data_IF_852468655055
#
_entry.id   IF_852468655055
#
_cell.length_a   1.000
_cell.length_b   1.000
_cell.length_c   1.000
_cell.angle_alpha   90.00
_cell.angle_beta   90.00
_cell.angle_gamma   90.00
#
_symmetry.space_group_name_H-M   'P 1'
#
loop_
_entity.id
_entity.type
_entity.pdbx_description
1 polymer ?
#
# COMPACT_ATOMS: atom_id res chain seq x y z
N UNK A 1 4.01 -26.14 -8.04
CA UNK A 1 3.37 -25.45 -6.90
C UNK A 1 3.78 -23.85 -6.63
N UNK A 2 3.35 -23.58 -8.03
CA UNK A 2 3.05 -22.00 -7.95
C UNK A 2 2.04 -21.68 -7.60
N UNK A 3 0.92 -21.79 -7.08
CA UNK A 3 -0.62 -21.59 -7.29
C UNK A 3 -0.51 -20.08 -5.77
N UNK A 4 -0.09 -19.88 -4.71
CA UNK A 4 0.23 -18.83 -3.91
C UNK A 4 0.55 -17.50 -4.67
N UNK A 5 1.55 -17.65 -4.68
CA UNK A 5 2.07 -16.44 -5.55
C UNK A 5 1.55 -15.84 -6.88
N UNK A 6 0.97 -16.64 -7.51
CA UNK A 6 0.41 -16.60 -8.94
C UNK A 6 -1.08 -16.21 -8.45
N UNK A 7 -1.76 -16.62 -7.35
CA UNK A 7 -3.25 -16.23 -7.09
C UNK A 7 -2.58 -14.83 -6.23
N UNK A 8 -2.36 -14.72 -5.84
CA UNK A 8 -2.20 -13.28 -5.32
C UNK A 8 -1.83 -12.11 -5.93
N UNK A 9 -0.91 -12.36 -7.22
CA UNK A 9 -0.12 -11.73 -8.09
C UNK A 9 -1.34 -11.18 -9.65
N UNK A 10 -2.39 -12.77 -9.77
CA UNK A 10 -3.06 -12.47 -10.66
C UNK A 10 -4.43 -12.02 -9.63
N UNK A 11 -4.56 -12.02 -8.40
CA UNK A 11 -5.73 -11.30 -7.62
C UNK A 11 -5.22 -9.92 -7.59
N UNK A 12 -3.86 -9.21 -7.83
CA UNK A 12 -3.50 -8.00 -7.51
C UNK A 12 -3.92 -6.83 -8.93
N UNK A 13 -3.21 -7.84 -10.04
CA UNK A 13 -3.69 -7.54 -10.94
C UNK A 13 -5.15 -7.43 -11.76
N UNK A 14 -5.83 -8.19 -10.80
CA UNK A 14 -7.01 -7.90 -11.45
C UNK A 14 -8.02 -6.59 -10.58
N UNK A 15 -7.57 -6.61 -9.30
CA UNK A 15 -8.41 -5.91 -8.59
C UNK A 15 -7.22 -4.10 -8.74
N UNK A 16 -6.63 -4.42 -9.32
CA UNK A 16 -5.97 -2.76 -10.37
C UNK A 16 -6.60 -2.67 -11.38
N UNK A 17 -6.86 -3.68 -12.23
CA UNK A 17 -7.51 -3.84 -13.53
C UNK A 17 -9.07 -3.25 -13.08
N UNK A 18 -9.73 -3.41 -12.28
CA UNK A 18 -11.15 -3.35 -11.60
C UNK A 18 -11.06 -2.07 -11.35
N UNK A 19 -10.15 -1.48 -10.52
CA UNK A 19 -9.83 0.14 -10.08
C UNK A 19 -10.18 0.88 -10.90
N UNK A 20 -9.04 0.56 -12.07
CA UNK A 20 -8.93 1.65 -13.39
C UNK A 20 -9.76 1.53 -14.08
N UNK A 21 -11.12 0.32 -13.72
CA UNK A 21 -12.28 0.01 -15.24
C UNK A 21 -13.19 1.19 -14.40
N UNK A 22 -13.24 1.44 -12.69
CA UNK A 22 -14.41 1.87 -12.64
C UNK A 22 -13.98 3.88 -12.91
N UNK A 23 -15.42 4.27 -12.89
CA UNK A 23 -14.89 6.19 -13.07
C UNK A 23 -15.16 6.50 -12.11
N UNK A 24 -14.30 7.87 -11.82
CA UNK A 24 -13.97 8.58 -10.60
C UNK A 24 -15.78 9.59 -10.80
N UNK A 25 -15.80 9.17 -9.79
CA UNK A 25 -17.21 10.00 -8.89
C UNK A 25 -17.10 11.63 -8.74
N UNK A 26 -18.23 12.46 -9.13
CA UNK A 26 -17.91 14.38 -8.84
C UNK A 26 -18.54 14.04 -7.45
N UNK A 27 -17.67 14.27 -6.31
CA UNK A 27 -17.90 14.41 -4.87
C UNK A 27 -19.37 15.59 -4.73
N UNK A 28 -19.43 16.70 -5.76
CA UNK A 28 -20.64 17.23 -5.65
C UNK A 28 -22.35 16.56 -6.01
N UNK A 29 -22.25 15.43 -6.68
CA UNK A 29 -23.22 14.98 -7.06
C UNK A 29 -23.47 13.67 -6.32
N UNK A 30 -22.32 13.12 -6.07
CA UNK A 30 -22.77 12.15 -4.79
C UNK A 30 -23.44 12.24 -3.75
N UNK A 31 -24.49 11.01 -3.34
CA UNK A 31 -24.85 10.79 -2.27
C UNK A 31 -24.66 10.33 -0.81
N UNK A 32 -24.79 10.90 0.39
CA UNK A 32 -24.48 10.20 1.54
C UNK A 32 -24.53 8.63 1.68
N UNK A 33 -23.72 7.74 1.65
CA UNK A 33 -23.36 5.97 1.61
C UNK A 33 -23.69 6.04 0.40
N UNK A 34 -23.06 6.73 -0.82
CA UNK A 34 -22.61 5.81 -1.56
C UNK A 34 -21.08 5.36 -1.91
N UNK A 35 -21.01 4.58 -2.90
CA UNK A 35 -19.56 4.16 -2.77
C UNK A 35 -18.96 4.58 -4.15
N UNK A 36 -18.30 5.19 -3.85
CA UNK A 36 -17.53 6.12 -4.81
C UNK A 36 -16.02 5.82 -5.23
N UNK A 37 -15.68 6.04 -6.35
CA UNK A 37 -14.46 5.98 -6.37
C UNK A 37 -13.83 7.47 -6.96
N UNK A 38 -12.60 8.07 -6.17
CA UNK A 38 -12.42 9.33 -6.87
C UNK A 38 -10.81 9.64 -6.51
N UNK A 39 -10.42 10.26 -7.80
CA UNK A 39 -8.26 10.61 -7.81
C UNK A 39 -8.39 11.52 -7.68
N UNK A 40 -7.44 12.30 -6.45
CA UNK A 40 -6.56 13.79 -6.35
C UNK A 40 -5.56 13.58 -6.01
N UNK A 41 -5.27 14.70 -5.59
CA UNK A 41 -3.85 14.93 -4.61
C UNK A 41 -4.13 14.61 -3.29
N UNK A 42 -2.75 14.10 -3.09
CA UNK A 42 -3.29 13.86 -1.08
C UNK A 42 -2.30 14.92 -0.04
N UNK A 43 -3.10 15.33 0.77
CA UNK A 43 -2.67 16.22 1.55
C UNK A 43 -2.62 15.76 3.26
N UNK A 44 -1.60 15.25 3.74
CA UNK A 44 -1.37 15.22 5.19
C UNK A 44 -2.61 15.38 6.07
N UNK A 45 -2.70 14.89 7.06
CA UNK A 45 -3.72 15.26 7.96
C UNK A 45 -2.94 15.93 9.15
N UNK A 46 -3.14 16.08 10.68
CA UNK A 46 -2.36 16.33 11.97
C UNK A 46 -1.16 15.61 11.93
N UNK A 47 -1.40 14.29 11.64
CA UNK A 47 -0.07 13.47 12.20
C UNK A 47 0.52 12.69 10.96
N UNK A 48 1.04 13.53 10.21
CA UNK A 48 2.09 12.84 9.07
C UNK A 48 2.75 11.73 9.77
N UNK A 49 3.04 10.65 8.78
CA UNK A 49 4.28 9.29 9.05
C UNK A 49 5.55 9.79 8.29
N UNK A 50 6.21 9.38 8.83
CA UNK A 50 7.67 8.90 8.16
C UNK A 50 7.81 7.57 7.94
N UNK A 51 8.36 6.97 6.65
CA UNK A 51 8.96 5.85 6.31
C UNK A 51 9.99 5.52 7.37
N UNK A 52 9.88 3.87 7.48
CA UNK A 52 10.68 3.16 8.40
C UNK A 52 12.42 3.28 8.35
N UNK A 53 12.90 3.11 6.93
CA UNK A 53 14.32 2.87 6.71
C UNK A 53 14.66 4.23 6.18
N UNK A 54 13.94 4.70 4.71
CA UNK A 54 14.75 5.80 4.23
C UNK A 54 14.31 7.14 4.69
N UNK A 55 13.58 7.13 5.85
CA UNK A 55 13.13 7.91 6.72
C UNK A 55 12.11 9.56 5.81
N UNK A 56 11.13 8.55 4.79
CA UNK A 56 10.93 9.87 4.05
C UNK A 56 9.81 10.33 4.56
N UNK A 57 9.93 11.93 4.91
CA UNK A 57 8.58 12.01 5.70
C UNK A 57 7.07 12.66 5.06
N UNK A 58 6.55 12.98 5.78
CA UNK A 58 4.97 13.32 5.40
C UNK A 58 4.39 12.53 4.41
N UNK A 59 4.36 11.41 4.93
CA UNK A 59 3.61 10.44 4.21
C UNK A 59 2.47 10.24 4.68
N UNK A 60 0.96 9.55 4.43
CA UNK A 60 -0.05 9.06 4.50
C UNK A 60 -0.59 7.88 4.74
N UNK A 61 0.39 6.92 3.90
CA UNK A 61 0.68 5.41 3.81
C UNK A 61 2.39 5.24 3.82
N UNK A 62 2.43 4.00 4.84
CA UNK A 62 4.15 3.32 4.75
C UNK A 62 3.57 1.75 4.81
N UNK A 63 4.96 1.11 4.11
CA UNK A 63 4.68 -0.27 3.94
C UNK A 63 6.84 -0.50 4.19
N UNK A 64 7.20 -1.36 5.07
CA UNK A 64 8.24 -2.28 5.25
C UNK A 64 8.11 -3.12 5.36
N UNK A 65 8.88 -4.12 4.53
CA UNK A 65 8.97 -5.67 4.13
C UNK A 65 10.53 -5.82 4.47
N UNK A 66 11.17 -6.97 5.13
CA UNK A 66 11.88 -7.42 5.36
C UNK A 66 11.74 -8.82 4.57
N UNK A 67 12.29 -8.96 3.79
CA UNK A 67 12.37 -10.67 2.86
C UNK A 67 13.76 -10.90 3.27
N UNK A 68 14.11 -12.56 3.63
CA UNK A 68 15.20 -13.18 4.25
C UNK A 68 15.12 -14.34 2.77
N UNK A 69 15.95 -14.87 1.87
CA UNK A 69 16.40 -15.76 0.79
C UNK A 69 16.76 -17.25 1.78
N UNK A 70 16.09 -18.33 1.80
CA UNK A 70 16.49 -19.85 2.15
C UNK A 70 16.90 -20.06 1.36
N UNK A 71 18.39 -20.65 1.09
CA UNK A 71 19.24 -21.92 0.52
C UNK A 71 19.63 -23.12 1.27
N UNK A 72 20.31 -23.81 1.35
CA UNK A 72 20.04 -25.39 1.94
C UNK A 72 19.91 -25.30 3.36
N UNK A 73 20.92 -24.76 4.05
CA UNK A 73 21.18 -25.15 5.21
C UNK A 73 20.85 -23.61 6.01
N UNK A 74 19.86 -22.67 5.58
CA UNK A 74 19.95 -21.66 6.31
C UNK A 74 18.44 -21.90 6.73
N UNK A 75 17.90 -21.14 8.09
CA UNK A 75 16.90 -21.26 8.58
C UNK A 75 15.32 -20.65 7.87
N UNK A 76 14.37 -20.89 8.46
CA UNK A 76 13.16 -20.11 7.57
C UNK A 76 12.40 -18.93 8.78
N UNK A 77 12.60 -17.94 7.44
CA UNK A 77 11.99 -16.98 7.65
C UNK A 77 10.47 -16.64 8.29
N UNK A 78 9.99 -17.80 8.07
CA UNK A 78 8.14 -18.49 8.70
C UNK A 78 7.98 -19.92 8.69
N UNK A 79 7.27 -20.33 9.03
CA UNK A 79 6.93 -21.77 9.32
C UNK A 79 6.30 -22.73 7.46
N UNK A 80 5.85 -21.83 6.62
CA UNK A 80 5.75 -22.16 5.38
C UNK A 80 6.82 -21.93 4.46
N UNK A 81 8.25 -21.43 5.03
CA UNK A 81 8.92 -20.96 3.64
C UNK A 81 9.72 -22.24 3.37
N UNK A 82 9.62 -22.22 1.83
CA UNK A 82 10.76 -23.37 1.08
C UNK A 82 12.08 -23.09 0.83
N UNK A 83 12.67 -23.98 0.38
CA UNK A 83 14.06 -23.93 0.18
C UNK A 83 14.23 -23.49 -1.04
N UNK A 84 15.07 -22.52 -1.46
CA UNK A 84 14.93 -21.99 -2.94
C UNK A 84 14.85 -20.56 -3.43
N UNK A 85 13.67 -20.15 -2.31
CA UNK A 85 12.42 -18.88 -1.95
C UNK A 85 12.99 -18.13 -1.10
N UNK A 86 12.11 -16.54 -1.32
CA UNK A 86 11.85 -15.73 -0.69
C UNK A 86 11.03 -16.12 0.50
N UNK A 87 11.63 -15.28 1.57
CA UNK A 87 10.73 -15.65 2.55
C UNK A 87 10.20 -14.39 3.48
N UNK A 88 9.27 -13.76 3.45
CA UNK A 88 8.94 -12.60 4.18
C UNK A 88 8.98 -12.85 5.97
N UNK A 89 9.58 -12.18 6.54
CA UNK A 89 10.46 -12.16 7.69
C UNK A 89 9.75 -11.67 8.81
N UNK A 90 9.38 -9.63 8.18
CA UNK A 90 8.69 -9.22 8.73
C UNK A 90 8.14 -8.20 7.62
N UNK A 91 6.68 -7.57 8.11
CA UNK A 91 5.78 -6.81 7.50
C UNK A 91 5.44 -5.55 8.35
N UNK A 92 5.63 -4.52 8.23
CA UNK A 92 5.03 -2.95 9.14
C UNK A 92 4.21 -2.52 7.90
N UNK A 93 3.01 -1.98 8.18
CA UNK A 93 2.23 -1.19 7.46
C UNK A 93 1.57 -0.01 8.48
N UNK A 94 1.41 1.19 7.92
CA UNK A 94 1.13 2.16 8.41
C UNK A 94 -0.09 3.32 7.54
N UNK A 95 -1.10 3.22 8.23
CA UNK A 95 -2.12 3.98 7.11
C UNK A 95 -2.25 5.61 8.50
N UNK A 96 -2.43 6.89 7.95
CA UNK A 96 -3.05 7.52 8.33
C UNK A 96 -4.08 8.35 8.00
N UNK A 97 -5.02 9.29 8.67
CA UNK A 97 -6.13 9.85 8.42
C UNK A 97 -5.80 11.43 7.36
N UNK A 98 -6.06 11.40 6.20
CA UNK A 98 -5.50 12.49 5.18
C UNK A 98 -6.75 12.53 4.61
N UNK A 99 -6.20 14.03 3.92
CA UNK A 99 -7.53 14.79 2.65
C UNK A 99 -7.04 14.27 1.30
N UNK A 100 -7.83 14.13 0.50
CA UNK A 100 -7.63 13.94 -0.76
C UNK A 100 -8.82 15.53 -1.73
N UNK A 101 -8.17 15.65 -2.49
CA UNK A 101 -7.91 17.02 -2.97
C UNK A 101 -8.94 16.29 -4.52
N UNK A 102 -9.90 16.20 -4.84
CA UNK A 102 -10.74 15.53 -6.21
C UNK A 102 -10.16 16.49 -7.22
N UNK A 103 -9.90 15.71 -8.19
CA UNK A 103 -9.72 16.55 -9.39
C UNK A 103 -10.74 16.64 -10.31
N UNK A 104 -12.14 16.09 -10.43
CA UNK A 104 -13.87 16.24 -11.30
C UNK A 104 -13.62 17.35 -10.57
N UNK A 105 -14.26 17.52 -8.86
CA UNK A 105 -15.37 18.38 -8.24
C UNK A 105 -13.92 19.00 -7.32
N UNK A 106 -12.78 19.30 -7.32
CA UNK A 106 -12.20 20.45 -6.32
C UNK A 106 -12.36 20.61 -5.16
N UNK A 107 -13.42 19.61 -4.61
CA UNK A 107 -13.46 19.32 -3.31
C UNK A 107 -12.47 18.83 -2.48
N UNK A 108 -12.44 18.95 -1.23
CA UNK A 108 -11.11 18.40 -0.39
C UNK A 108 -12.29 17.70 0.57
N UNK A 109 -12.10 15.76 0.33
CA UNK A 109 -12.72 14.90 1.39
C UNK A 109 -11.49 14.19 2.31
N UNK A 110 -11.78 14.03 4.06
CA UNK A 110 -10.99 13.36 4.45
C UNK A 110 -11.18 12.09 4.73
N UNK A 111 -10.27 11.44 3.85
CA UNK A 111 -10.12 9.85 4.52
C UNK A 111 -9.70 9.25 5.37
N UNK A 112 -10.81 8.39 5.94
CA UNK A 112 -10.19 7.63 7.25
C UNK A 112 -9.84 6.46 7.24
N UNK A 113 -8.52 6.30 6.57
CA UNK A 113 -7.67 5.47 6.86
C UNK A 113 -7.00 5.00 8.04
N UNK A 114 -6.98 5.42 9.13
CA UNK A 114 -6.53 5.72 10.67
C UNK A 114 -7.18 4.51 11.30
N UNK A 115 -6.89 4.63 12.49
CA UNK A 115 -7.42 4.28 13.81
C UNK A 115 -8.25 3.19 13.81
N UNK A 116 -7.51 1.96 13.05
CA UNK A 116 -8.33 0.92 12.68
C UNK A 116 -9.16 0.45 11.69
N UNK A 117 -9.34 1.48 10.67
CA UNK A 117 -9.98 1.42 9.46
C UNK A 117 -9.15 -0.04 9.24
N UNK A 118 -10.31 -0.98 8.39
CA UNK A 118 -9.83 -1.90 7.43
C UNK A 118 -9.18 -0.88 5.69
N UNK A 119 -8.08 -1.11 5.64
CA UNK A 119 -7.71 -0.03 4.66
C UNK A 119 -6.64 -1.42 3.21
N UNK A 120 -6.85 -1.68 2.22
CA UNK A 120 -6.46 -2.41 1.48
C UNK A 120 -5.69 -1.45 0.14
N UNK A 121 -4.37 -1.39 0.72
CA UNK A 121 -3.67 -0.43 -0.20
C UNK A 121 -2.74 -0.59 -1.38
N UNK A 122 -3.02 -0.23 -2.27
CA UNK A 122 -2.03 -0.89 -3.67
C UNK A 122 -1.00 0.36 -4.17
N UNK A 123 0.05 0.00 -3.23
CA UNK A 123 1.51 0.63 -3.41
C UNK A 123 2.50 0.22 -3.73
N UNK A 124 3.19 0.16 -4.49
CA UNK A 124 4.44 -0.57 -5.08
C UNK A 124 5.53 -0.10 -3.92
N UNK A 125 6.15 -1.27 -3.64
CA UNK A 125 7.16 -1.36 -2.90
C UNK A 125 8.62 -1.40 -3.79
N UNK A 126 9.43 -0.54 -3.28
CA UNK A 126 11.14 -0.76 -4.02
C UNK A 126 11.89 -1.19 -3.27
N UNK A 127 13.16 -1.75 -4.07
CA UNK A 127 13.93 -2.47 -2.82
C UNK A 127 14.68 -1.30 -2.79
N UNK A 128 14.82 -1.24 -0.72
CA UNK A 128 15.92 -0.16 -0.52
C UNK A 128 17.66 -0.92 -0.38
N UNK A 129 17.18 -2.18 0.29
CA UNK A 129 18.30 -2.88 0.68
C UNK A 129 18.43 -3.65 0.09
N UNK A 130 19.51 -4.38 -0.73
CA UNK A 130 19.99 -5.91 -1.03
C UNK A 130 20.87 -6.40 -0.66
N UNK A 131 20.87 -7.57 0.32
CA UNK A 131 22.37 -7.75 1.15
C UNK A 131 22.10 -9.23 0.02
N UNK A 132 24.03 -9.38 -0.35
CA UNK A 132 24.53 -10.82 -0.94
C UNK A 132 25.33 -10.90 -0.05
N UNK A 133 25.96 -12.46 0.45
CA UNK A 133 26.76 -13.10 1.08
C UNK A 133 28.15 -12.54 0.68
N UNK A 134 27.89 -11.93 -0.49
CA UNK A 134 29.36 -11.24 -1.29
C UNK A 134 30.11 -10.16 -1.10
N UNK A 135 28.65 -8.78 -0.75
CA UNK A 135 28.66 -7.67 0.06
C UNK A 135 28.44 -8.02 1.29
N UNK A 136 29.61 -8.30 2.01
CA UNK A 136 30.21 -8.40 3.70
C UNK A 136 29.87 -7.04 4.31
N UNK A 137 30.06 -5.88 3.79
CA UNK A 137 29.85 -4.37 4.35
C UNK A 137 28.02 -4.01 4.53
N UNK A 138 27.47 -4.90 5.75
CA UNK A 138 26.06 -4.07 5.59
C UNK A 138 26.23 -2.85 6.05
N UNK A 139 25.51 -1.97 5.78
CA UNK A 139 25.52 -0.37 6.25
C UNK A 139 25.15 -0.59 8.00
N UNK A 140 26.00 0.33 8.62
CA UNK A 140 25.97 0.48 9.99
C UNK A 140 24.21 0.81 10.33
N UNK A 141 23.49 1.44 9.43
CA UNK A 141 22.16 1.80 9.67
C UNK A 141 20.90 0.84 9.73
N UNK A 142 21.25 -0.18 8.26
CA UNK A 142 20.34 -1.29 8.31
C UNK A 142 20.88 -2.07 9.84
N UNK A 143 21.83 -2.61 10.14
CA UNK A 143 22.56 -3.11 11.33
C UNK A 143 21.65 -2.74 12.60
N UNK A 144 21.18 -1.45 12.82
CA UNK A 144 20.58 -0.69 13.96
C UNK A 144 19.52 -1.00 13.80
N UNK A 145 18.67 -1.16 12.22
CA UNK A 145 16.95 -0.98 12.07
C UNK A 145 16.99 -2.32 12.16
N UNK A 146 17.60 -3.75 12.19
CA UNK A 146 17.57 -4.62 12.37
C UNK A 146 17.56 -5.07 14.15
N UNK A 147 18.41 -4.32 14.69
CA UNK A 147 18.95 -4.70 16.28
C UNK A 147 17.72 -3.77 16.26
N UNK A 148 16.83 -2.96 16.21
CA UNK A 148 15.79 -1.92 17.04
C UNK A 148 14.55 -2.87 16.73
N UNK A 149 14.89 -3.78 16.11
CA UNK A 149 13.54 -4.89 15.98
C UNK A 149 13.54 -6.02 16.43
N UNK A 150 14.90 -6.34 17.44
CA UNK A 150 15.30 -7.84 17.30
C UNK A 150 15.38 -8.93 16.22
N UNK A 151 15.80 -8.42 14.99
CA UNK A 151 16.18 -9.38 13.86
C UNK A 151 18.00 -9.20 13.82
N UNK A 152 18.48 -10.37 13.02
CA UNK A 152 19.64 -10.74 13.19
C UNK A 152 20.10 -10.51 12.26
N UNK A 153 21.30 -10.04 11.67
CA UNK A 153 22.09 -10.46 10.18
C UNK A 153 22.97 -11.65 10.08
N UNK A 154 22.46 -12.92 10.11
CA UNK A 154 23.12 -14.10 9.97
C UNK A 154 24.17 -14.24 8.92
N UNK A 155 24.50 -13.32 7.83
CA UNK A 155 24.92 -13.45 6.64
C UNK A 155 24.00 -14.33 5.89
N UNK A 156 22.85 -14.23 5.76
CA UNK A 156 22.01 -14.46 5.15
C UNK A 156 21.78 -13.29 4.06
N UNK A 157 21.25 -13.68 2.91
CA UNK A 157 20.49 -12.63 1.56
C UNK A 157 19.34 -12.07 2.25
N UNK A 158 19.30 -11.00 2.41
CA UNK A 158 18.21 -10.03 2.28
C UNK A 158 17.86 -9.32 1.69
N UNK A 159 16.73 -8.87 1.79
CA UNK A 159 15.97 -7.24 1.25
C UNK A 159 14.83 -6.84 1.50
N UNK A 160 15.35 -5.68 1.77
CA UNK A 160 14.40 -4.61 2.77
C UNK A 160 13.63 -4.10 1.30
N UNK A 161 12.22 -3.82 1.44
CA UNK A 161 11.54 -3.45 0.41
C UNK A 161 10.76 -2.10 1.54
N UNK A 162 10.41 -0.79 0.86
CA UNK A 162 9.51 0.34 1.46
C UNK A 162 8.77 0.49 0.22
N UNK A 163 7.15 0.97 0.46
CA UNK A 163 6.53 1.71 0.16
C UNK A 163 5.99 2.54 0.65
N UNK A 164 5.47 3.97 -0.24
CA UNK A 164 5.06 4.78 1.25
C UNK A 164 3.84 5.71 -0.23
N UNK A 165 2.74 6.61 0.14
CA UNK A 165 2.36 7.62 0.08
C UNK A 165 2.54 8.65 0.39
N UNK A 166 3.01 9.90 -0.29
CA UNK A 166 3.81 11.00 0.35
C UNK A 166 2.57 12.56 -0.12
N UNK A 167 2.48 13.27 1.31
CA UNK A 167 1.37 14.39 0.31
C UNK A 167 2.20 14.52 -1.13
N UNK A 168 1.40 15.28 -2.17
CA UNK A 168 1.50 15.62 -3.11
C UNK A 168 1.49 14.53 -3.83
N UNK A 169 1.50 13.05 -3.50
CA UNK A 169 1.27 12.28 -4.41
C UNK A 169 -0.22 11.94 -4.95
N UNK A 170 -0.34 11.79 -6.32
CA UNK A 170 -2.14 11.33 -7.47
C UNK A 170 -1.88 9.83 -6.29
N UNK A 171 -3.81 10.23 -5.82
CA UNK A 171 -4.19 8.31 -5.27
C UNK A 171 -5.35 8.40 -5.65
N UNK A 172 -6.04 7.27 -6.00
CA UNK A 172 -7.02 6.82 -6.62
C UNK A 172 -7.98 6.22 -5.36
N UNK A 173 -8.72 6.66 -4.42
CA UNK A 173 -9.57 6.04 -3.36
C UNK A 173 -10.80 6.04 -3.49
N UNK A 174 -11.23 4.43 -3.28
CA UNK A 174 -12.64 3.83 -3.40
C UNK A 174 -13.07 3.74 -1.79
N UNK A 175 -14.82 3.84 -1.65
CA UNK A 175 -15.09 3.84 -0.71
C UNK A 175 -16.29 4.45 -0.22
N UNK A 176 -17.07 4.63 0.82
CA UNK A 176 -18.29 5.04 0.84
C UNK A 176 -17.84 6.62 1.33
N UNK A 177 -18.85 7.46 0.71
CA UNK A 177 -18.72 9.03 0.71
C UNK A 177 -19.97 9.18 2.29
N UNK A 178 -19.40 9.58 3.18
CA UNK A 178 -20.34 10.64 4.54
C UNK A 178 -20.21 11.87 4.36
N UNK A 179 -21.41 12.40 4.44
CA UNK A 179 -21.75 13.61 4.61
C UNK A 179 -21.85 13.99 5.78
N UNK A 180 -21.13 14.55 6.36
CA UNK A 180 -21.75 15.22 7.88
C UNK A 180 -22.16 16.49 7.57
N UNK A 181 -22.99 17.70 8.00
CA UNK A 181 -23.37 18.90 8.04
C UNK A 181 -21.61 20.24 7.36
N UNK A 182 -20.72 20.04 7.40
CA UNK A 182 -19.71 20.89 7.26
C UNK A 182 -18.44 19.54 7.32
N UNK A 183 -18.60 18.18 7.11
CA UNK A 183 -17.17 17.31 6.78
C UNK A 183 -17.64 16.81 5.54
N UNK A 184 -17.06 16.72 4.34
CA UNK A 184 -17.12 15.40 3.54
C UNK A 184 -15.97 14.36 3.77
N UNK A 185 -16.47 13.36 4.00
CA UNK A 185 -15.42 11.85 4.12
C UNK A 185 -15.63 10.55 3.34
N UNK A 186 -14.60 9.89 3.02
CA UNK A 186 -14.53 8.62 2.54
C UNK A 186 -13.98 7.79 3.45
N UNK A 187 -15.51 7.13 4.01
CA UNK A 187 -15.10 6.01 5.00
C UNK A 187 -15.37 4.32 4.48
N UNK A 188 -14.41 3.28 5.49
CA UNK A 188 -14.46 1.78 4.51
C UNK A 188 -15.76 1.25 4.75
N UNK A 189 -16.10 0.47 3.60
CA UNK A 189 -17.86 -0.02 3.66
C UNK A 189 -17.94 -0.83 5.10
N UNK A 190 -18.68 -0.66 5.47
CA UNK A 190 -19.14 -1.94 6.29
C UNK A 190 -19.38 -3.19 6.21
N UNK A 191 -20.06 -3.63 4.64
CA UNK A 191 -19.94 -4.63 3.83
C UNK A 191 -18.58 -5.18 2.88
N UNK A 192 -18.08 -6.29 2.81
CA UNK A 192 -17.28 -6.34 1.97
C UNK A 192 -18.08 -6.00 0.61
N UNK A 193 -17.05 -5.55 -0.38
CA UNK A 193 -18.04 -5.03 -1.90
C UNK A 193 -17.96 -6.50 -2.78
N UNK A 194 -18.28 -7.05 -3.64
CA UNK A 194 -18.46 -7.84 -4.28
C UNK A 194 -18.25 -6.92 -5.74
N UNK A 195 -17.12 -7.29 -6.37
CA UNK A 195 -17.08 -7.14 -7.93
C UNK A 195 -17.91 -8.14 -8.54
N UNK A 196 -19.12 -7.71 -9.07
CA UNK A 196 -19.72 -7.97 -9.78
C UNK A 196 -19.40 -9.38 -10.77
N UNK A 197 -20.07 -10.19 -11.04
CA UNK A 197 -19.06 -10.89 -12.26
C UNK A 197 -19.55 -10.54 -13.73
N UNK A 198 -18.23 -9.71 -13.89
CA UNK A 198 -18.50 -9.34 -15.36
C UNK A 198 -17.25 -9.91 -16.48
N UNK A 199 -18.54 -11.04 -16.95
CA UNK A 199 -17.58 -11.86 -18.09
C UNK A 199 -16.91 -11.89 -18.90
N UNK A 200 -17.07 -10.04 -19.45
CA UNK A 200 -16.10 -10.04 -20.53
C UNK A 200 -14.32 -9.94 -20.25
N UNK A 201 -14.17 -10.19 -19.07
CA UNK A 201 -12.28 -10.09 -18.48
C UNK A 201 -12.00 -11.14 -17.88
N UNK A 202 -12.60 -11.87 -17.86
CA UNK A 202 -12.22 -13.34 -17.00
C UNK A 202 -11.73 -12.71 -15.49
N UNK A 203 -12.76 -11.77 -14.88
CA UNK A 203 -12.73 -11.26 -13.48
C UNK A 203 -12.98 -12.45 -12.46
N UNK A 204 -12.29 -13.09 -11.35
CA UNK A 204 -12.59 -13.72 -10.47
C UNK A 204 -13.25 -12.65 -9.58
N UNK A 205 -14.44 -13.04 -8.49
CA UNK A 205 -14.92 -12.01 -7.83
C UNK A 205 -13.72 -12.16 -6.59
N UNK A 206 -13.14 -10.75 -6.59
CA UNK A 206 -12.46 -10.35 -5.48
C UNK A 206 -13.37 -9.35 -4.89
N UNK A 207 -13.38 -10.12 -3.09
CA UNK A 207 -14.11 -9.00 -2.54
C UNK A 207 -13.44 -8.19 -1.92
N UNK A 208 -13.49 -6.73 -2.40
CA UNK A 208 -12.82 -5.52 -1.92
C UNK A 208 -12.99 -5.65 -0.63
N UNK A 209 -11.98 -5.42 0.50
CA UNK A 209 -12.32 -5.16 1.80
C UNK A 209 -11.93 -4.06 2.70
N UNK A 210 -12.44 -3.12 2.71
CA UNK A 210 -12.14 -1.92 3.44
C UNK A 210 -12.36 -0.77 2.48
N UNK A 211 -11.90 0.27 2.52
CA UNK A 211 -10.65 1.64 2.09
C UNK A 211 -9.72 0.79 1.00
N UNK A 212 -10.39 1.02 0.04
CA UNK A 212 -8.71 0.97 -1.33
C UNK A 212 -7.94 2.27 -2.01
N UNK A 213 -6.60 1.77 -1.83
CA UNK A 213 -5.97 2.98 -1.78
C UNK A 213 -5.13 2.80 -2.50
N UNK A 214 -5.12 3.69 -4.15
CA UNK A 214 -3.76 3.27 -4.58
C UNK A 214 -3.20 4.56 -5.08
N UNK A 215 -1.76 4.26 -5.58
CA UNK A 215 -0.65 5.43 -5.61
C UNK A 215 -0.94 5.07 -7.08
N UNK A 216 -0.99 6.33 -8.14
CA UNK A 216 -1.04 6.37 -9.56
C UNK A 216 0.59 6.61 -9.85
N UNK A 217 1.50 7.19 -9.47
CA UNK A 217 2.31 7.99 -9.74
C UNK A 217 3.93 6.90 -9.07
N UNK A 218 4.11 6.03 -9.20
CA UNK A 218 5.80 5.88 -8.62
C UNK A 218 6.57 5.68 -10.03
N UNK A 219 6.65 6.00 -10.81
CA UNK A 219 7.52 7.00 -12.05
C UNK A 219 8.25 8.07 -11.70
N UNK A 220 9.70 8.17 -11.04
CA UNK A 220 10.69 8.81 -10.73
C UNK A 220 9.96 10.40 -10.47
N UNK A 221 9.69 10.22 -9.29
CA UNK A 221 10.17 11.99 -8.59
C UNK A 221 10.72 12.76 -8.70
N UNK A 222 11.09 13.19 -10.05
CA UNK A 222 12.09 13.77 -10.48
C UNK A 222 12.48 14.75 -11.18
N UNK A 223 11.12 15.25 -11.18
CA UNK A 223 10.82 16.62 -11.99
C UNK A 223 10.23 17.58 -11.24
N UNK A 224 11.03 18.34 -11.47
CA UNK A 224 10.26 20.02 -10.79
C UNK A 224 9.83 20.28 -11.76
N UNK A 225 8.53 20.27 -12.62
CA UNK A 225 8.60 21.75 -13.45
C UNK A 225 8.48 23.18 -12.61
N UNK A 226 9.51 23.86 -13.69
CA UNK A 226 10.01 25.42 -13.31
C UNK A 226 9.09 26.20 -14.18
#
# INVERSE_FOLDING_TARGET
MVSQLWEAFQSRRGVLRFVNSCPDTDLRTAKDGEYVKVTGVVTCGNFPLESSFQRIPRCVYTSTRLYEYRGWDSKTANPKHRRFTWGLRTAERHAVDFYISDFQSGLRALVRTGSGARVTPYVDESVVIDVNPENKDLSPEFLRWLRERNLSSDGRKMRLKEGYIKEGSTVSVMGVVQKNESVLMIVPPSEPISSGCQWGSCFFPANLDGLVVRCEDTSDMDVIPV
#
